data_IF_526857095291
#
_entry.id   IF_526857095291
#
_cell.length_a   1.000
_cell.length_b   1.000
_cell.length_c   1.000
_cell.angle_alpha   90.00
_cell.angle_beta   90.00
_cell.angle_gamma   90.00
#
_symmetry.space_group_name_H-M   'P 1'
#
loop_
_entity.id
_entity.type
_entity.pdbx_description
1 polymer ?
#
# COMPACT_ATOMS: atom_id res chain seq x y z
N UNK A 1 21.46 51.75 19.34
CA UNK A 1 22.32 50.78 19.60
C UNK A 1 21.59 50.15 18.45
N UNK A 2 21.05 50.05 17.42
CA UNK A 2 20.83 49.37 16.46
C UNK A 2 21.26 48.46 16.08
N UNK A 3 21.25 46.93 16.34
CA UNK A 3 22.65 45.55 15.88
C UNK A 3 21.93 45.03 14.66
N UNK A 4 22.41 45.53 13.17
CA UNK A 4 21.97 44.59 12.11
C UNK A 4 22.72 43.49 12.37
N UNK A 5 21.61 42.64 11.73
CA UNK A 5 21.64 41.22 11.45
C UNK A 5 21.41 41.23 10.04
N UNK A 6 22.15 40.34 9.46
CA UNK A 6 22.59 39.88 7.60
C UNK A 6 21.23 39.02 7.19
N UNK A 7 20.43 39.63 6.04
CA UNK A 7 19.33 39.06 5.64
C UNK A 7 20.07 37.83 4.72
N UNK A 8 20.56 37.19 4.63
CA UNK A 8 21.21 36.36 3.85
C UNK A 8 21.09 35.20 3.99
N UNK A 9 20.72 34.39 5.19
CA UNK A 9 20.72 32.86 5.08
C UNK A 9 19.06 32.23 4.73
N UNK A 10 18.21 33.06 5.24
CA UNK A 10 16.54 32.48 5.30
C UNK A 10 16.29 31.97 3.72
N UNK A 11 16.69 32.97 2.91
CA UNK A 11 16.29 33.10 1.32
C UNK A 11 16.41 31.88 0.79
N UNK A 12 18.18 30.94 1.05
CA UNK A 12 18.24 29.65 0.16
C UNK A 12 17.86 28.70 0.61
N UNK A 13 16.56 27.97 1.44
CA UNK A 13 16.20 26.81 2.01
C UNK A 13 15.10 26.86 1.40
N UNK A 14 13.98 27.80 0.81
CA UNK A 14 12.68 27.96 0.29
C UNK A 14 12.59 27.90 -1.08
N UNK A 15 14.13 28.39 -1.90
CA UNK A 15 13.48 28.22 -2.93
C UNK A 15 14.22 27.18 -3.82
N UNK A 16 14.60 26.02 -3.50
CA UNK A 16 14.81 24.92 -3.82
C UNK A 16 13.77 23.90 -3.56
N UNK A 17 13.11 24.01 -3.14
CA UNK A 17 11.76 23.50 -2.76
C UNK A 17 10.37 23.36 -3.71
N UNK A 18 10.74 24.43 -4.65
CA UNK A 18 9.68 24.65 -5.21
C UNK A 18 9.82 25.11 -6.82
N UNK A 19 11.06 24.21 -7.10
CA UNK A 19 11.69 23.66 -8.88
C UNK A 19 10.81 22.72 -9.42
N UNK A 20 10.32 21.48 -8.56
CA UNK A 20 9.82 20.19 -8.97
C UNK A 20 8.93 19.92 -9.42
N UNK A 21 7.39 20.83 -9.09
CA UNK A 21 6.52 20.70 -9.46
C UNK A 21 6.03 21.59 -11.11
N UNK A 22 6.23 20.83 -12.04
CA UNK A 22 6.42 20.85 -13.40
C UNK A 22 5.47 19.75 -13.88
N UNK A 23 4.25 19.09 -13.49
CA UNK A 23 3.47 18.46 -13.37
C UNK A 23 2.30 19.17 -14.45
N UNK A 24 2.69 18.45 -16.24
CA UNK A 24 2.07 19.00 -17.32
C UNK A 24 0.31 18.63 -17.21
N UNK A 25 -0.18 19.90 -16.87
CA UNK A 25 -1.84 19.19 -16.82
C UNK A 25 -2.21 19.58 -18.17
N UNK A 26 -2.23 18.66 -19.19
CA UNK A 26 -2.87 19.09 -20.32
C UNK A 26 -3.89 17.78 -20.66
N UNK A 27 -4.83 18.04 -21.03
CA UNK A 27 -5.61 17.07 -21.77
C UNK A 27 -6.78 16.12 -21.31
N UNK A 28 -7.76 16.51 -20.73
CA UNK A 28 -9.46 16.34 -21.55
C UNK A 28 -9.72 14.56 -21.48
N UNK A 29 -11.00 14.95 -20.73
CA UNK A 29 -12.56 14.30 -21.28
C UNK A 29 -12.41 13.21 -19.89
N UNK A 30 -12.97 13.53 -18.83
CA UNK A 30 -13.76 12.08 -18.15
C UNK A 30 -15.31 11.68 -19.02
N UNK A 31 -15.48 10.59 -19.40
CA UNK A 31 -16.67 9.90 -18.75
C UNK A 31 -17.19 9.58 -18.01
N UNK A 32 -18.07 9.85 -17.19
CA UNK A 32 -18.67 9.26 -15.90
C UNK A 32 -19.67 8.03 -16.40
N UNK A 33 -19.92 6.88 -15.45
CA UNK A 33 -21.06 6.30 -15.49
C UNK A 33 -20.83 5.79 -14.10
N UNK A 34 -21.43 6.09 -13.18
CA UNK A 34 -21.97 5.29 -11.90
C UNK A 34 -22.08 3.74 -11.64
N UNK A 35 -21.45 3.21 -10.92
CA UNK A 35 -22.65 3.53 -9.42
C UNK A 35 -22.06 3.49 -8.39
N UNK A 36 -22.44 3.91 -7.25
CA UNK A 36 -22.77 3.48 -5.99
C UNK A 36 -21.95 2.58 -4.64
N UNK A 37 -20.67 3.49 -4.02
CA UNK A 37 -21.35 3.07 -2.77
C UNK A 37 -19.48 2.56 -2.11
N UNK A 38 -18.78 3.57 -0.94
CA UNK A 38 -17.96 3.46 -0.32
C UNK A 38 -16.50 3.17 -0.66
N UNK A 39 -15.89 3.99 -1.29
CA UNK A 39 -14.44 4.02 -1.45
C UNK A 39 -13.10 2.96 -1.56
N UNK A 40 -13.45 2.34 -2.34
CA UNK A 40 -12.76 1.52 -3.12
C UNK A 40 -12.22 2.05 -4.09
N UNK A 41 -11.57 3.07 -4.28
CA UNK A 41 -10.53 3.44 -5.16
C UNK A 41 -9.90 2.82 -6.12
N UNK A 42 -10.89 1.88 -7.14
CA UNK A 42 -9.92 1.24 -8.20
C UNK A 42 -9.50 2.10 -9.21
N UNK A 43 -8.04 2.64 -8.52
CA UNK A 43 -7.25 3.03 -9.14
C UNK A 43 -6.92 2.05 -10.86
N UNK A 44 -7.91 2.93 -12.23
CA UNK A 44 -7.72 2.20 -13.28
C UNK A 44 -6.55 2.53 -13.34
N UNK A 45 -6.08 0.76 -13.95
CA UNK A 45 -4.29 1.16 -14.73
C UNK A 45 -4.20 1.60 -15.90
N UNK A 46 -3.88 2.61 -15.85
CA UNK A 46 -3.07 3.37 -17.16
C UNK A 46 -1.90 2.61 -17.88
N UNK A 47 -2.71 1.74 -19.00
CA UNK A 47 -2.02 0.67 -19.91
C UNK A 47 -0.84 1.50 -20.42
N UNK A 48 0.29 2.26 -20.06
CA UNK A 48 1.31 2.81 -20.69
C UNK A 48 1.62 1.65 -21.74
N UNK A 49 1.78 1.82 -23.05
CA UNK A 49 1.69 0.84 -23.95
C UNK A 49 3.92 0.66 -23.23
N UNK A 50 3.65 -0.66 -22.68
CA UNK A 50 5.31 -0.95 -22.12
C UNK A 50 5.25 -1.94 -23.41
N UNK A 51 6.81 -1.77 -24.32
CA UNK A 51 7.05 -2.26 -25.54
C UNK A 51 7.32 -3.89 -25.34
N UNK A 52 7.59 -3.76 -23.48
CA UNK A 52 8.36 -5.38 -23.53
C UNK A 52 6.63 -6.73 -22.89
N UNK A 53 6.87 -7.38 -23.28
CA UNK A 53 5.68 -8.09 -22.23
C UNK A 53 5.97 -8.96 -20.95
N UNK A 54 7.69 -8.70 -21.04
CA UNK A 54 7.98 -9.18 -19.23
C UNK A 54 7.85 -7.70 -18.48
N UNK A 55 8.50 -6.45 -18.49
CA UNK A 55 8.08 -5.66 -18.06
C UNK A 55 6.49 -5.41 -17.27
N UNK A 56 5.29 -5.68 -18.46
CA UNK A 56 4.02 -5.48 -18.11
C UNK A 56 3.99 -6.75 -16.62
N UNK A 57 4.61 -7.99 -17.21
CA UNK A 57 4.53 -9.26 -15.88
C UNK A 57 5.27 -8.45 -14.68
N UNK A 58 5.98 -8.17 -14.85
CA UNK A 58 6.50 -7.25 -13.79
C UNK A 58 5.58 -6.24 -13.33
N UNK A 59 5.13 -5.41 -13.78
CA UNK A 59 4.37 -4.51 -13.14
C UNK A 59 2.67 -4.71 -13.23
N UNK A 60 2.74 -6.13 -13.33
CA UNK A 60 1.10 -6.89 -12.56
C UNK A 60 1.64 -7.50 -11.36
N UNK A 61 2.39 -8.14 -11.30
CA UNK A 61 3.17 -9.36 -10.25
C UNK A 61 3.21 -7.91 -8.93
N UNK A 62 3.93 -6.59 -9.07
CA UNK A 62 4.20 -6.08 -8.06
C UNK A 62 2.09 -5.07 -7.80
N UNK A 63 1.55 -4.82 -8.65
CA UNK A 63 0.32 -4.34 -8.13
C UNK A 63 -0.55 -5.79 -7.39
N UNK A 64 -0.01 -7.01 -7.84
CA UNK A 64 -0.99 -7.83 -7.76
C UNK A 64 -0.56 -7.91 -5.68
N UNK A 65 1.20 -8.12 -5.40
CA UNK A 65 1.59 -7.74 -3.89
C UNK A 65 1.04 -6.56 -3.30
N UNK A 66 0.81 -5.70 -3.90
CA UNK A 66 0.21 -3.94 -3.07
C UNK A 66 -1.11 -4.41 -2.87
N UNK A 67 -1.75 -5.15 -3.38
CA UNK A 67 -2.88 -5.53 -3.68
C UNK A 67 -3.54 -6.10 -2.10
N UNK A 68 -2.69 -7.28 -2.30
CA UNK A 68 -2.69 -8.19 -0.94
C UNK A 68 -2.44 -7.24 0.31
N UNK A 69 -1.16 -6.32 0.24
CA UNK A 69 -0.59 -6.12 1.52
C UNK A 69 -1.52 -4.90 2.29
N UNK A 70 -2.34 -4.09 0.86
CA UNK A 70 -3.11 -3.20 1.61
C UNK A 70 -4.63 -4.04 2.27
N UNK A 71 -4.67 -5.54 1.48
CA UNK A 71 -5.99 -6.24 2.23
C UNK A 71 -5.64 -6.54 3.48
N UNK A 72 -4.36 -6.82 4.00
CA UNK A 72 -3.39 -7.41 4.93
C UNK A 72 -3.08 -6.16 6.60
N UNK A 73 -3.03 -5.22 5.68
CA UNK A 73 -2.97 -3.61 6.66
C UNK A 73 -5.21 -3.84 7.40
N UNK A 74 -5.73 -3.81 6.14
CA UNK A 74 -7.04 -3.59 6.74
C UNK A 74 -7.85 -4.55 7.76
N UNK A 75 -7.15 -6.19 7.82
CA UNK A 75 -7.83 -6.76 8.64
C UNK A 75 -6.96 -6.58 9.92
N UNK A 76 -5.59 -6.25 9.83
CA UNK A 76 -5.42 -6.13 11.31
C UNK A 76 -5.73 -5.12 11.57
N UNK A 77 -5.86 -3.74 11.12
CA UNK A 77 -6.88 -2.50 11.99
C UNK A 77 -8.29 -3.32 12.11
N UNK A 78 -8.88 -4.17 11.37
CA UNK A 78 -10.39 -4.55 11.85
C UNK A 78 -10.10 -5.68 13.00
N UNK A 79 -9.02 -6.11 13.74
CA UNK A 79 -8.40 -7.08 14.36
C UNK A 79 -8.42 -6.21 15.87
N UNK A 80 -7.84 -5.27 15.62
CA UNK A 80 -7.07 -4.01 16.87
C UNK A 80 -8.59 -3.50 17.26
N UNK A 81 -9.71 -3.08 16.21
CA UNK A 81 -11.05 -2.87 16.88
C UNK A 81 -12.00 -3.38 17.50
N UNK A 82 -11.81 -4.81 17.15
CA UNK A 82 -13.02 -6.09 17.51
C UNK A 82 -11.94 -6.17 19.37
N UNK A 83 -10.73 -5.86 19.44
CA UNK A 83 -10.29 -6.10 20.50
C UNK A 83 -10.20 -5.44 21.80
N UNK A 84 -9.96 -3.89 21.20
CA UNK A 84 -10.70 -2.74 22.28
C UNK A 84 -12.30 -3.38 22.54
N UNK A 85 -13.00 -3.46 21.79
CA UNK A 85 -14.47 -3.73 21.85
C UNK A 85 -14.79 -5.41 22.36
N UNK A 86 -13.97 -6.03 22.70
CA UNK A 86 -13.80 -7.08 23.46
C UNK A 86 -13.21 -6.43 24.60
N UNK A 87 -12.04 -5.75 24.85
CA UNK A 87 -11.82 -5.38 26.29
C UNK A 87 -12.54 -4.17 27.25
N UNK A 88 -13.22 -3.19 26.09
CA UNK A 88 -14.46 -2.61 26.63
C UNK A 88 -15.35 -2.79 27.51
N UNK A 89 -15.70 -4.40 26.78
CA UNK A 89 -16.70 -5.13 27.50
C UNK A 89 -16.69 -6.19 28.49
N UNK A 90 -15.51 -6.40 28.62
CA UNK A 90 -15.03 -6.63 29.67
C UNK A 90 -14.63 -6.22 30.62
N UNK A 91 -14.01 -5.00 30.44
CA UNK A 91 -13.67 -4.09 31.56
C UNK A 91 -15.50 -2.99 31.89
N UNK A 92 -16.21 -3.45 31.13
CA UNK A 92 -17.32 -2.48 32.15
C UNK A 92 -18.49 -3.80 32.47
N UNK A 93 -17.52 -4.94 32.83
CA UNK A 93 -18.33 -6.02 33.42
C UNK A 93 -19.99 -6.71 32.96
N UNK A 94 -20.24 -6.72 31.10
CA UNK A 94 -21.03 -6.87 30.43
C UNK A 94 -21.12 -8.71 30.98
N UNK A 95 -22.35 -8.88 30.60
CA UNK A 95 -22.83 -10.06 30.52
C UNK A 95 -21.81 -11.38 29.99
N UNK A 96 -22.19 -12.26 30.48
CA UNK A 96 -21.33 -13.76 29.88
C UNK A 96 -21.27 -13.98 28.63
N UNK A 97 -22.51 -13.71 28.09
CA UNK A 97 -23.21 -14.14 26.83
C UNK A 97 -22.66 -12.73 25.73
N UNK A 98 -22.42 -11.64 26.28
CA UNK A 98 -22.44 -10.80 25.07
C UNK A 98 -20.22 -10.26 25.19
N UNK A 99 -19.67 -11.45 26.08
CA UNK A 99 -18.33 -11.47 26.42
C UNK A 99 -17.88 -12.38 25.51
N UNK A 100 -19.14 -13.90 25.30
CA UNK A 100 -18.63 -14.52 24.63
C UNK A 100 -18.82 -14.22 22.76
N UNK A 101 -19.69 -13.49 22.56
CA UNK A 101 -19.93 -13.21 21.47
C UNK A 101 -19.02 -11.86 20.62
N UNK A 102 -18.09 -10.62 21.32
CA UNK A 102 -17.53 -9.89 21.40
C UNK A 102 -16.06 -11.04 21.12
N UNK A 103 -15.91 -12.06 22.00
CA UNK A 103 -14.62 -13.20 21.39
C UNK A 103 -14.78 -13.89 20.18
N UNK A 104 -16.32 -14.36 20.11
CA UNK A 104 -16.62 -14.74 18.30
C UNK A 104 -15.87 -14.14 17.51
N UNK A 105 -16.54 -12.40 17.59
CA UNK A 105 -16.19 -11.91 16.37
C UNK A 105 -14.51 -11.55 16.15
N UNK A 106 -13.92 -11.48 17.59
CA UNK A 106 -12.53 -11.20 17.95
C UNK A 106 -12.14 -12.26 16.69
N UNK A 107 -12.35 -13.68 16.90
CA UNK A 107 -11.68 -14.57 16.94
C UNK A 107 -11.86 -14.87 15.72
N UNK A 108 -13.42 -14.85 14.42
CA UNK A 108 -13.55 -14.57 13.21
C UNK A 108 -12.36 -13.67 12.56
N UNK A 109 -12.40 -12.42 13.10
CA UNK A 109 -11.53 -11.44 12.40
C UNK A 109 -10.17 -11.48 12.42
N UNK A 110 -9.49 -12.44 13.49
CA UNK A 110 -8.56 -12.78 13.51
C UNK A 110 -8.22 -14.11 12.53
N UNK A 111 -8.96 -14.64 12.40
CA UNK A 111 -8.70 -16.15 11.52
C UNK A 111 -8.63 -15.76 10.04
N UNK A 112 -8.80 -14.55 9.28
CA UNK A 112 -8.97 -13.43 8.26
C UNK A 112 -7.20 -13.45 7.82
N UNK A 113 -6.49 -13.25 8.96
CA UNK A 113 -5.12 -11.93 8.35
C UNK A 113 -3.86 -13.70 7.95
N UNK A 114 -4.49 -14.56 8.58
CA UNK A 114 -3.10 -15.94 7.88
C UNK A 114 -3.71 -16.55 6.38
N UNK A 115 -5.02 -16.33 5.70
CA UNK A 115 -5.30 -16.39 4.58
C UNK A 115 -4.36 -15.45 3.97
N UNK A 116 -4.27 -14.08 4.27
CA UNK A 116 -4.23 -13.31 3.74
C UNK A 116 -2.19 -13.36 3.60
N UNK A 117 -1.63 -13.85 4.57
CA UNK A 117 -0.26 -13.90 4.98
C UNK A 117 0.26 -15.30 3.52
N UNK A 118 -0.99 -16.02 3.69
CA UNK A 118 -0.78 -17.36 2.55
C UNK A 118 -0.33 -16.77 1.11
N UNK A 119 -1.39 -16.09 0.82
CA UNK A 119 -1.74 -15.41 -0.89
C UNK A 119 -0.53 -14.01 -0.96
N UNK A 120 -0.05 -13.71 0.22
CA UNK A 120 0.62 -12.45 -0.11
C UNK A 120 2.84 -13.30 -0.12
N UNK A 121 2.66 -14.52 0.36
CA UNK A 121 4.03 -15.58 -0.01
C UNK A 121 3.71 -15.81 -1.18
N UNK A 122 2.77 -16.40 -1.53
CA UNK A 122 2.50 -16.81 -2.98
C UNK A 122 2.78 -15.48 -4.41
N UNK A 123 2.11 -15.08 -4.03
CA UNK A 123 2.44 -13.72 -4.72
C UNK A 123 4.19 -13.25 -5.01
N UNK A 124 4.69 -13.09 -3.63
CA UNK A 124 5.91 -12.85 -3.49
C UNK A 124 7.16 -13.65 -4.57
N UNK A 125 6.73 -14.84 -4.22
CA UNK A 125 6.90 -16.04 -4.90
C UNK A 125 7.23 -15.62 -6.30
N UNK A 126 6.07 -15.65 -7.24
CA UNK A 126 5.96 -15.27 -8.01
C UNK A 126 6.59 -14.22 -8.71
N UNK A 127 6.64 -13.01 -7.62
CA UNK A 127 7.28 -11.76 -7.92
C UNK A 127 8.50 -11.99 -8.13
N UNK A 128 9.37 -13.04 -7.44
CA UNK A 128 10.77 -13.07 -7.24
C UNK A 128 10.62 -14.03 -8.63
N UNK A 129 10.24 -14.88 -8.87
CA UNK A 129 10.13 -15.40 -9.91
C UNK A 129 10.72 -14.56 -10.90
N UNK A 130 9.82 -13.68 -11.46
CA UNK A 130 9.55 -12.92 -12.37
C UNK A 130 10.89 -12.17 -12.36
N UNK A 131 11.25 -11.21 -10.82
CA UNK A 131 12.93 -11.05 -11.15
C UNK A 131 14.17 -11.58 -11.72
N UNK A 132 14.15 -12.68 -11.01
CA UNK A 132 15.24 -13.75 -11.61
C UNK A 132 14.98 -14.01 -13.15
N UNK A 133 13.77 -13.84 -13.78
CA UNK A 133 13.90 -14.32 -15.01
C UNK A 133 14.28 -13.10 -16.11
N UNK A 134 14.06 -11.58 -15.16
CA UNK A 134 14.42 -10.19 -16.10
C UNK A 134 15.81 -9.77 -15.81
N UNK A 135 16.42 -10.26 -14.24
CA UNK A 135 17.61 -9.51 -14.12
C UNK A 135 18.67 -9.93 -14.49
N UNK A 136 18.94 -10.28 -15.10
CA UNK A 136 20.10 -10.21 -16.72
C UNK A 136 20.05 -9.37 -18.27
N UNK A 137 18.57 -9.12 -18.23
CA UNK A 137 18.30 -8.37 -19.45
C UNK A 137 17.77 -6.31 -19.26
N UNK A 138 17.15 -6.49 -17.81
CA UNK A 138 16.30 -5.75 -17.61
C UNK A 138 16.48 -5.01 -16.38
N UNK A 139 17.63 -4.86 -16.02
CA UNK A 139 18.14 -4.54 -14.48
C UNK A 139 18.19 -2.48 -14.45
N UNK A 140 18.22 -2.19 -15.13
CA UNK A 140 18.59 -0.73 -15.56
C UNK A 140 17.08 0.24 -15.85
N UNK A 141 15.48 -0.75 -15.91
CA UNK A 141 14.63 -0.18 -16.32
C UNK A 141 13.98 0.37 -14.46
N UNK A 142 12.90 1.11 -14.73
CA UNK A 142 12.50 1.64 -13.66
C UNK A 142 11.75 0.76 -12.66
N UNK A 143 10.78 -0.18 -13.47
CA UNK A 143 10.06 -0.70 -13.68
C UNK A 143 10.81 -2.14 -12.67
N UNK A 144 12.02 -2.42 -13.13
CA UNK A 144 12.49 -3.47 -12.27
C UNK A 144 13.07 -2.45 -10.92
N UNK A 145 13.74 -1.80 -10.79
CA UNK A 145 14.14 -0.78 -9.55
C UNK A 145 13.12 -1.16 -8.49
N UNK A 146 11.62 -0.21 -9.38
CA UNK A 146 10.61 -0.31 -8.34
C UNK A 146 10.05 -1.74 -7.75
N UNK A 147 10.22 -3.07 -8.38
CA UNK A 147 9.68 -4.12 -8.55
C UNK A 147 10.25 -4.70 -7.20
N UNK A 148 11.85 -4.62 -7.16
CA UNK A 148 12.73 -5.40 -6.29
C UNK A 148 12.48 -4.37 -4.79
N UNK A 149 12.32 -2.90 -4.68
CA UNK A 149 11.67 -2.19 -3.56
C UNK A 149 10.67 -2.35 -2.90
N UNK A 150 9.79 -2.98 -4.07
CA UNK A 150 8.01 -3.19 -3.28
C UNK A 150 8.44 -4.76 -2.55
N UNK A 151 9.34 -5.57 -3.22
CA UNK A 151 9.39 -7.05 -2.71
C UNK A 151 10.06 -7.02 -1.62
N UNK A 152 11.35 -6.22 -1.31
CA UNK A 152 11.89 -6.06 -0.02
C UNK A 152 10.63 -5.23 1.00
N UNK A 153 9.89 -4.39 0.75
CA UNK A 153 8.95 -3.78 1.48
C UNK A 153 7.86 -5.11 2.04
N UNK A 154 7.27 -5.70 1.41
CA UNK A 154 6.58 -6.84 1.70
C UNK A 154 7.65 -8.26 2.24
N UNK A 155 8.48 -8.33 1.31
CA UNK A 155 9.47 -9.64 2.18
C UNK A 155 9.44 -9.61 3.41
N UNK A 156 10.13 -8.22 4.40
CA UNK A 156 10.03 -8.10 5.65
C UNK A 156 8.48 -8.88 6.36
N UNK A 157 7.63 -8.31 5.82
CA UNK A 157 6.26 -8.48 6.91
C UNK A 157 5.54 -10.22 6.75
N UNK A 158 6.74 -11.21 6.35
CA UNK A 158 6.02 -12.54 6.12
C UNK A 158 6.28 -12.86 7.47
N UNK A 159 7.50 -12.87 8.17
CA UNK A 159 8.00 -13.34 9.37
C UNK A 159 7.06 -12.85 10.38
#
# INVERSE_FOLDING_TARGET
MLLKMPSAVIIFVVLHCLLSVKIVVADNYYTVLGCCHSDFGIRLRKTTGMADPRLRKLTIGCNVVKRIGKEKSKYAEEVVKQTKFYEDKVAAGAEECEIKMAKALLDESKMMIPDCQIRLEKALCDLNNLLQECDHELNETKEFVDAQSIYAQYAEGVH
#
